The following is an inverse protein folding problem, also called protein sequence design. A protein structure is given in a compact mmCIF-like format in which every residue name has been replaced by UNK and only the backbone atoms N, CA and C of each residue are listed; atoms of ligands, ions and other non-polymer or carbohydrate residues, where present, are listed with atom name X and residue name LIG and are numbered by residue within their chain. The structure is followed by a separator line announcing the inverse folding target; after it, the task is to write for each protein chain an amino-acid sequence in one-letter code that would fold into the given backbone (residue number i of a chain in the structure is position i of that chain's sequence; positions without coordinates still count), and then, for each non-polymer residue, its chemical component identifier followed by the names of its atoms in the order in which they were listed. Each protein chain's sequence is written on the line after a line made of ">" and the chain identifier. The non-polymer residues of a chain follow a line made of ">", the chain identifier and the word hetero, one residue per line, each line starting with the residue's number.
data_IF_458353908004
#
_entry.id   IF_458353908004
#
_cell.length_a   1.000
_cell.length_b   1.000
_cell.length_c   1.000
_cell.angle_alpha   90.00
_cell.angle_beta   90.00
_cell.angle_gamma   90.00
#
_symmetry.space_group_name_H-M   'P 1'
#
loop_
_entity.id
_entity.type
_entity.pdbx_description
1 polymer ?
#
# COMPACT_ATOMS: atom_id res chain seq x y z
N UNK A 1 -12.26 -0.01 -17.86
CA UNK A 1 -11.94 0.61 -16.38
C UNK A 1 -10.18 0.56 -16.04
N UNK A 2 -9.52 1.45 -16.59
CA UNK A 2 -8.02 1.63 -15.63
C UNK A 2 -8.07 1.22 -14.37
N UNK A 3 -7.51 -0.26 -13.26
CA UNK A 3 -7.80 -0.35 -12.59
C UNK A 3 -6.51 0.21 -11.53
N UNK A 4 -6.63 1.04 -10.79
CA UNK A 4 -6.27 2.04 -9.98
C UNK A 4 -5.05 0.95 -8.70
N UNK A 5 -3.80 0.96 -8.84
CA UNK A 5 -2.79 -0.03 -8.14
C UNK A 5 -3.20 0.52 -6.76
N UNK A 6 -2.49 -0.56 -5.78
CA UNK A 6 -2.61 -0.19 -4.25
C UNK A 6 -2.25 1.57 -3.84
N UNK A 7 -0.82 1.47 -4.73
CA UNK A 7 0.07 2.58 -4.47
C UNK A 7 -0.34 3.67 -4.77
N UNK A 8 -1.11 3.88 -5.78
CA UNK A 8 -2.44 5.04 -6.12
C UNK A 8 -3.11 5.08 -5.42
N UNK A 9 -3.52 4.43 -4.79
CA UNK A 9 -4.89 4.75 -3.94
C UNK A 9 -4.03 5.28 -2.28
N UNK A 10 -2.69 4.94 -2.21
CA UNK A 10 -2.21 5.55 -1.19
C UNK A 10 -1.29 6.80 -1.49
N UNK A 11 -1.48 7.17 -2.89
CA UNK A 11 -1.08 8.53 -3.11
C UNK A 11 -2.19 9.67 -3.07
N UNK A 12 -3.39 8.47 -3.85
CA UNK A 12 -4.96 9.59 -3.93
C UNK A 12 -5.01 10.47 -2.32
N UNK A 13 -5.03 9.17 -1.00
CA UNK A 13 -4.82 9.78 0.64
C UNK A 13 -3.53 10.18 0.89
N UNK A 14 -3.37 11.07 0.12
CA UNK A 14 -1.92 11.94 0.36
C UNK A 14 -0.74 11.57 1.23
N UNK A 15 -0.70 9.96 0.97
CA UNK A 15 0.40 8.95 1.92
C UNK A 15 1.51 8.80 0.39
N UNK A 16 2.65 9.80 0.65
CA UNK A 16 3.73 8.99 0.15
C UNK A 16 4.11 7.88 0.38
N UNK A 17 3.93 6.83 -0.60
CA UNK A 17 5.17 6.00 -0.27
C UNK A 17 5.44 5.65 -2.00
N UNK A 18 7.44 4.85 -1.26
CA UNK A 18 7.91 4.18 -2.28
C UNK A 18 7.99 3.32 -2.44
N UNK A 19 7.96 2.19 -3.64
CA UNK A 19 8.66 0.34 -3.28
C UNK A 19 9.70 0.14 -3.84
N UNK A 20 10.64 -0.41 -2.69
CA UNK A 20 12.15 -0.62 -3.31
C UNK A 20 12.18 -1.71 -2.98
N UNK A 21 12.99 -2.80 -3.85
CA UNK A 21 13.40 -4.25 -3.47
C UNK A 21 14.81 -3.74 -3.55
N UNK A 22 15.01 -4.39 -1.82
CA UNK A 22 16.26 -4.63 -1.02
C UNK A 22 17.17 -5.61 -1.46
N UNK A 23 18.70 -4.91 -2.03
CA UNK A 23 19.45 -5.29 -3.05
C UNK A 23 20.12 -7.05 -2.76
N UNK A 24 20.03 -6.76 -1.44
CA UNK A 24 20.80 -7.97 -1.02
C UNK A 24 19.87 -8.87 0.20
N UNK A 25 18.46 -8.86 0.53
CA UNK A 25 17.59 -9.52 1.09
C UNK A 25 16.73 -10.21 -0.09
N UNK A 26 16.59 -9.28 -0.91
CA UNK A 26 15.68 -9.54 -2.36
C UNK A 26 14.15 -8.83 -1.47
N UNK A 27 13.65 -8.02 -0.49
CA UNK A 27 12.57 -7.66 0.44
C UNK A 27 12.29 -6.81 -0.39
N UNK A 28 11.03 -6.78 -0.19
CA UNK A 28 10.22 -5.61 -0.38
C UNK A 28 9.93 -4.65 0.25
N UNK A 29 10.38 -3.40 0.49
CA UNK A 29 10.86 -2.34 1.61
C UNK A 29 9.32 -1.22 1.15
N UNK A 30 8.67 -0.68 2.18
CA UNK A 30 8.10 0.55 1.44
C UNK A 30 8.78 1.64 2.36
N UNK A 31 9.07 2.35 1.48
CA UNK A 31 9.63 4.14 1.87
C UNK A 31 8.15 5.11 2.18
N UNK A 32 8.15 5.65 3.40
CA UNK A 32 7.35 6.60 3.78
C UNK A 32 8.21 7.66 3.71
N UNK A 33 7.48 8.69 3.88
CA UNK A 33 8.59 10.16 4.62
C UNK A 33 9.17 10.03 5.60
N UNK A 34 8.38 9.46 6.59
CA UNK A 34 8.93 9.54 8.08
C UNK A 34 9.35 7.94 8.48
N UNK A 35 9.53 6.84 7.34
CA UNK A 35 9.56 5.37 7.90
C UNK A 35 10.00 4.53 6.90
N UNK A 36 10.92 3.45 6.89
CA UNK A 36 11.22 3.10 5.87
C UNK A 36 10.61 1.06 6.41
N UNK A 37 10.16 0.52 6.13
CA UNK A 37 9.15 -0.49 6.72
C UNK A 37 9.57 -1.73 5.40
N UNK A 38 10.31 -3.12 6.41
CA UNK A 38 9.93 -3.99 5.44
C UNK A 38 8.09 -4.60 5.01
N UNK A 39 7.95 -5.13 3.48
CA UNK A 39 6.52 -5.59 3.81
C UNK A 39 6.16 -6.91 4.61
N UNK A 40 6.97 -7.76 4.82
CA UNK A 40 7.09 -8.28 6.39
C UNK A 40 6.48 -7.99 7.93
N UNK A 41 7.25 -6.76 8.07
CA UNK A 41 7.08 -5.88 9.43
C UNK A 41 5.72 -5.27 9.70
N UNK A 42 5.10 -4.69 8.00
CA UNK A 42 4.25 -3.98 7.44
C UNK A 42 3.16 -3.53 8.51
N UNK A 43 2.65 -4.83 9.64
CA UNK A 43 1.83 -4.45 10.10
C UNK A 43 2.08 -4.08 11.88
N UNK A 44 3.30 -3.38 11.44
CA UNK A 44 3.64 -2.72 13.21
C UNK A 44 4.16 -1.19 12.51
N UNK A 45 3.86 -0.90 11.17
CA UNK A 45 3.90 0.61 10.59
C UNK A 45 2.48 1.45 11.35
N UNK A 46 3.05 2.70 11.93
CA UNK A 46 2.06 3.81 12.26
C UNK A 46 1.15 4.24 10.88
N UNK A 47 1.77 3.94 9.41
CA UNK A 47 0.34 3.66 8.47
C UNK A 47 -0.30 2.87 8.25
N UNK A 48 -0.62 1.74 8.89
CA UNK A 48 -0.95 0.59 8.98
C UNK A 48 -2.57 0.58 8.44
N UNK A 49 -3.21 1.87 9.69
CA UNK A 49 -4.58 2.46 9.66
C UNK A 49 -4.93 3.01 7.99
N UNK A 50 -4.30 3.57 7.10
CA UNK A 50 -4.24 4.32 6.00
C UNK A 50 -4.52 3.12 5.07
N UNK A 51 -3.37 2.36 5.24
CA UNK A 51 -3.24 1.19 4.15
C UNK A 51 -4.30 0.35 4.48
N UNK A 52 -4.93 -0.27 5.57
CA UNK A 52 -6.18 -1.09 5.36
C UNK A 52 -7.32 -0.09 4.78
N UNK A 53 -7.27 1.26 4.87
CA UNK A 53 -8.15 1.57 4.60
C UNK A 53 -8.73 1.85 2.84
N UNK A 54 -7.23 2.14 2.15
CA UNK A 54 -6.98 2.32 0.85
C UNK A 54 -7.22 0.82 0.41
N UNK A 55 -6.75 -0.60 1.11
CA UNK A 55 -7.27 -1.76 1.05
C UNK A 55 -8.50 -2.37 0.71
N UNK A 56 -9.40 -1.38 1.55
CA UNK A 56 -10.77 -2.04 1.83
C UNK A 56 -11.95 -0.70 0.59
N UNK A 57 -11.33 0.32 0.44
CA UNK A 57 -12.03 1.18 -0.58
C UNK A 57 -11.55 0.18 -2.27
N UNK A 58 -10.13 -0.46 -2.32
CA UNK A 58 -9.45 -1.56 -3.76
C UNK A 58 -10.65 -2.37 -3.76
N UNK A 59 -10.62 -3.26 -2.61
CA UNK A 59 -11.86 -4.33 -2.12
C UNK A 59 -12.97 -4.07 -2.59
N UNK A 60 -13.49 -2.87 -2.17
CA UNK A 60 -15.20 -2.06 -2.48
C UNK A 60 -14.99 -2.16 -4.27
N UNK A 61 -13.70 -1.32 -4.84
CA UNK A 61 -14.16 -0.98 -6.07
C UNK A 61 -13.78 -2.13 -6.94
N UNK A 62 -13.21 -3.37 -6.52
CA UNK A 62 -13.25 -4.83 -7.01
C UNK A 62 -13.93 -5.83 -6.77
N UNK A 63 -15.07 -5.34 -5.90
CA UNK A 63 -16.44 -6.00 -5.97
C UNK A 63 -17.16 -6.54 -7.07
N UNK A 64 -16.87 -7.50 -7.61
CA UNK A 64 -17.85 -8.00 -8.93
C UNK A 64 -19.05 -7.40 -8.07
N UNK A 65 -19.82 -6.85 -8.98
CA UNK A 65 -20.94 -5.91 -9.13
C UNK A 65 -22.01 -7.70 -8.97
N UNK A 66 -22.65 -7.96 -8.11
CA UNK A 66 -23.45 -8.84 -7.85
C UNK A 66 -24.75 -8.30 -8.82
N UNK A 67 -24.82 -8.79 -9.97
CA UNK A 67 -26.03 -8.81 -10.63
C UNK A 67 -26.55 -10.11 -9.97
#
# INVERSE_FOLDING_TARGET
>A
MNLKTFEQFQKDAGIQVEEKIHEHTKEVMYEYIDETINSNDIWKSPHLGARLRCTRQLNWIMRPSKE
#
